data_IF_194773615476
#
_entry.id   IF_194773615476
#
_cell.length_a   1.000
_cell.length_b   1.000
_cell.length_c   1.000
_cell.angle_alpha   90.00
_cell.angle_beta   90.00
_cell.angle_gamma   90.00
#
_symmetry.space_group_name_H-M   'P 1'
#
loop_
_entity.id
_entity.type
_entity.pdbx_description
1 polymer ?
#
# COMPACT_ATOMS: atom_id res chain seq x y z
N UNK A 1 42.69 5.42 48.45
CA UNK A 1 43.01 5.36 46.67
C UNK A 1 42.59 4.51 46.59
N UNK A 2 41.50 3.85 47.30
CA UNK A 2 40.39 2.88 46.91
C UNK A 2 39.31 3.73 45.84
N UNK A 3 39.10 4.84 46.20
CA UNK A 3 38.30 5.63 45.46
C UNK A 3 38.48 6.19 43.93
N UNK A 4 39.85 6.52 43.84
CA UNK A 4 40.79 6.89 42.96
C UNK A 4 40.72 6.23 41.56
N UNK A 5 40.48 4.76 42.15
CA UNK A 5 40.28 3.12 41.69
C UNK A 5 39.46 2.84 40.88
N UNK A 6 38.26 3.19 41.75
CA UNK A 6 36.93 3.10 41.73
C UNK A 6 36.76 3.69 40.41
N UNK A 7 36.84 5.15 40.19
CA UNK A 7 36.47 5.68 39.60
C UNK A 7 37.06 5.44 38.48
N UNK A 8 38.19 5.29 38.00
CA UNK A 8 39.29 4.90 36.71
C UNK A 8 38.86 3.72 36.49
N UNK A 9 37.98 3.03 36.73
CA UNK A 9 36.64 1.66 36.08
C UNK A 9 35.73 1.73 35.78
N UNK A 10 35.17 2.86 36.37
CA UNK A 10 33.95 3.46 36.32
C UNK A 10 33.77 3.84 34.83
N UNK A 11 34.73 5.12 34.74
CA UNK A 11 34.92 5.91 33.87
C UNK A 11 34.68 5.27 32.29
N UNK A 12 35.48 4.45 32.01
CA UNK A 12 35.69 3.80 30.97
C UNK A 12 34.27 2.82 30.22
N UNK A 13 33.63 2.57 31.30
CA UNK A 13 32.19 1.69 31.12
C UNK A 13 31.47 2.74 30.67
N UNK A 14 31.19 4.06 31.43
CA UNK A 14 30.14 5.03 31.36
C UNK A 14 30.49 5.63 29.51
N UNK A 15 32.00 5.82 29.14
CA UNK A 15 32.25 6.34 28.06
C UNK A 15 32.05 5.29 27.39
N UNK A 16 32.21 3.96 26.55
CA UNK A 16 32.17 2.65 25.99
C UNK A 16 30.55 2.80 25.79
N UNK A 17 29.58 2.96 26.81
CA UNK A 17 28.50 2.86 26.59
C UNK A 17 27.85 3.77 25.60
N UNK A 18 28.55 5.11 25.52
CA UNK A 18 28.06 6.40 24.63
C UNK A 18 27.83 5.80 23.31
N UNK A 19 29.61 5.47 23.23
CA UNK A 19 30.05 4.68 21.42
C UNK A 19 29.05 3.50 20.89
N UNK A 20 28.52 2.46 21.98
CA UNK A 20 27.77 1.44 21.36
C UNK A 20 26.16 1.92 21.44
N UNK A 21 25.77 2.80 21.94
CA UNK A 21 24.76 3.74 21.73
C UNK A 21 24.67 4.34 20.44
N UNK A 22 25.41 5.21 20.12
CA UNK A 22 25.81 6.01 18.86
C UNK A 22 25.96 4.79 18.04
N UNK A 23 26.89 3.87 18.31
CA UNK A 23 27.05 2.66 16.97
C UNK A 23 25.55 1.82 16.70
N UNK A 24 24.55 1.53 17.79
CA UNK A 24 23.49 1.32 17.80
C UNK A 24 22.33 2.36 16.54
N UNK A 25 22.37 3.31 17.05
CA UNK A 25 21.19 4.33 16.35
C UNK A 25 21.98 4.56 14.89
N UNK A 26 23.33 4.58 14.49
CA UNK A 26 23.73 4.39 13.44
C UNK A 26 23.41 3.48 12.60
N UNK A 27 23.24 1.87 12.90
CA UNK A 27 23.07 1.16 12.15
C UNK A 27 21.42 0.81 12.09
N UNK A 28 21.26 1.39 13.25
CA UNK A 28 19.25 1.29 12.95
C UNK A 28 18.60 2.26 11.84
N UNK A 29 19.02 2.99 12.05
CA UNK A 29 19.05 4.09 10.84
C UNK A 29 19.31 4.02 9.33
N UNK A 30 20.72 3.35 8.96
CA UNK A 30 20.92 2.71 8.46
C UNK A 30 20.52 1.51 7.40
N UNK A 31 20.02 0.70 8.38
CA UNK A 31 18.75 -0.52 8.34
C UNK A 31 17.39 -0.18 8.03
N UNK A 32 16.86 1.27 8.32
CA UNK A 32 16.00 1.80 8.29
C UNK A 32 15.63 2.08 6.86
N UNK A 33 17.15 2.98 6.09
CA UNK A 33 17.48 3.51 4.82
C UNK A 33 17.16 2.54 4.12
N UNK A 34 18.32 1.23 4.00
CA UNK A 34 18.21 -0.10 3.36
C UNK A 34 16.47 -0.07 3.13
N UNK A 35 15.61 -0.19 3.98
CA UNK A 35 14.50 -1.38 4.39
C UNK A 35 13.56 -0.11 3.50
N UNK A 36 13.50 1.27 3.63
CA UNK A 36 12.66 1.74 2.74
C UNK A 36 13.02 2.15 1.39
N UNK A 37 14.24 1.96 0.80
CA UNK A 37 14.62 1.59 -0.73
C UNK A 37 14.63 0.74 -1.57
N UNK A 38 14.42 -0.18 -0.70
CA UNK A 38 14.02 -1.77 -0.89
C UNK A 38 12.62 -1.42 -1.26
N UNK A 39 11.52 -1.33 -0.64
CA UNK A 39 9.96 -0.82 -0.90
C UNK A 39 9.99 0.18 -1.79
N UNK A 40 10.25 0.81 -1.88
CA UNK A 40 10.23 2.16 -3.08
C UNK A 40 11.13 1.67 -3.90
N UNK A 41 12.32 0.70 -4.58
CA UNK A 41 12.21 0.00 -5.59
C UNK A 41 11.31 -1.16 -6.02
N UNK A 42 10.89 -2.21 -4.98
CA UNK A 42 9.26 -2.99 -5.14
C UNK A 42 8.18 -2.23 -5.69
N UNK A 43 7.72 -1.11 -4.60
CA UNK A 43 6.73 -0.39 -5.68
C UNK A 43 6.85 0.28 -7.26
N UNK A 44 7.69 0.35 -7.71
CA UNK A 44 8.08 0.68 -8.71
C UNK A 44 8.64 -0.39 -9.93
N UNK A 45 8.45 -1.85 -9.41
CA UNK A 45 8.43 -2.95 -10.25
C UNK A 45 7.14 -3.12 -11.49
N UNK A 46 7.62 -3.81 -12.07
CA UNK A 46 6.36 -3.80 -13.50
C UNK A 46 5.22 -4.07 -13.10
N UNK A 47 4.61 -4.89 -11.27
CA UNK A 47 4.09 -5.06 -11.38
C UNK A 47 3.29 -4.35 -9.61
N UNK A 48 4.20 -3.76 -9.48
CA UNK A 48 3.99 -3.03 -8.42
C UNK A 48 2.96 -1.61 -8.54
N UNK A 49 2.70 -1.19 -7.03
CA UNK A 49 1.51 -0.06 -7.50
C UNK A 49 1.35 1.25 -7.92
N UNK A 50 3.22 1.48 -8.39
CA UNK A 50 3.93 2.53 -8.60
C UNK A 50 4.42 2.49 -10.39
N UNK A 51 4.15 1.42 -10.26
CA UNK A 51 4.94 1.11 -12.02
C UNK A 51 4.62 2.10 -12.73
N UNK A 52 3.26 2.50 -13.05
CA UNK A 52 3.32 4.02 -13.91
C UNK A 52 4.40 5.16 -14.10
N UNK A 53 4.86 5.06 -12.85
CA UNK A 53 5.79 6.04 -12.46
C UNK A 53 7.36 5.81 -12.68
N UNK A 54 7.41 4.46 -13.38
CA UNK A 54 8.98 4.08 -13.94
C UNK A 54 8.47 4.41 -15.74
N UNK A 55 9.76 4.88 -15.97
CA UNK A 55 9.27 5.21 -18.07
C UNK A 55 8.90 4.22 -18.79
N UNK A 56 9.98 3.15 -18.09
CA UNK A 56 10.29 1.66 -19.21
C UNK A 56 8.41 1.15 -18.81
N UNK A 57 7.74 1.38 -17.82
CA UNK A 57 6.14 0.44 -18.05
C UNK A 57 5.38 1.28 -18.26
N UNK A 58 5.22 2.65 -17.97
CA UNK A 58 4.25 3.95 -18.05
C UNK A 58 3.65 3.62 -19.26
N UNK A 59 3.93 3.09 -20.22
CA UNK A 59 2.84 3.23 -21.07
C UNK A 59 2.12 1.88 -21.52
N UNK A 60 3.22 0.83 -20.91
CA UNK A 60 2.26 -0.65 -20.77
C UNK A 60 1.00 -0.46 -19.87
N UNK A 61 1.27 0.19 -18.75
CA UNK A 61 0.27 0.74 -17.83
C UNK A 61 -0.64 0.92 -17.67
N UNK A 62 -0.49 2.47 -18.69
CA UNK A 62 -1.82 3.36 -19.15
C UNK A 62 -2.45 2.37 -20.39
N UNK A 63 -2.08 1.46 -21.29
CA UNK A 63 -2.71 0.14 -21.85
C UNK A 63 -3.32 -0.99 -20.81
N UNK A 64 -2.67 -1.12 -20.01
CA UNK A 64 -3.23 -2.46 -19.15
C UNK A 64 -4.31 -1.62 -18.49
N UNK A 65 -4.50 -0.23 -17.71
CA UNK A 65 -5.64 0.15 -17.29
C UNK A 65 -6.67 0.40 -18.30
N UNK A 66 -6.46 0.80 -19.44
CA UNK A 66 -7.95 1.05 -20.62
C UNK A 66 -8.22 -0.13 -20.89
N UNK A 67 -7.20 -1.27 -21.27
CA UNK A 67 -7.84 -2.80 -21.11
C UNK A 67 -8.81 -3.63 -20.03
N UNK A 68 -8.26 -3.02 -18.49
CA UNK A 68 -9.37 -3.53 -17.82
C UNK A 68 -10.28 -2.96 -17.02
N UNK A 69 -10.45 -1.53 -17.48
CA UNK A 69 -12.08 -0.94 -17.38
C UNK A 69 -12.99 -1.64 -18.19
N UNK A 70 -12.13 -2.15 -19.40
CA UNK A 70 -13.70 -2.73 -20.24
C UNK A 70 -14.37 -4.26 -19.47
N UNK A 71 -13.40 -4.74 -18.64
CA UNK A 71 -13.20 -6.14 -18.62
C UNK A 71 -14.54 -6.09 -17.25
N UNK A 72 -15.67 -7.55 -17.24
CA UNK A 72 -16.60 -7.90 -16.66
C UNK A 72 -15.71 -7.47 -14.99
N UNK A 73 -16.39 -7.38 -13.96
CA UNK A 73 -16.07 -7.67 -13.09
C UNK A 73 -16.62 -9.05 -12.15
N UNK A 74 -16.05 -10.29 -12.18
CA UNK A 74 -16.32 -11.38 -12.22
C UNK A 74 -15.70 -12.63 -10.91
N UNK A 75 -14.10 -11.57 -11.11
CA UNK A 75 -13.00 -12.15 -10.53
C UNK A 75 -13.42 -12.11 -8.97
N UNK A 76 -13.05 -13.22 -8.15
CA UNK A 76 -13.12 -13.00 -6.87
C UNK A 76 -11.25 -12.37 -6.37
N UNK A 77 -11.01 -11.76 -5.74
CA UNK A 77 -9.89 -10.98 -4.95
C UNK A 77 -10.20 -11.18 -3.30
N UNK A 78 -9.39 -11.47 -2.25
CA UNK A 78 -9.57 -11.18 -0.95
C UNK A 78 -8.51 -10.21 -0.40
N UNK A 79 -9.55 -9.19 0.58
CA UNK A 79 -8.81 -8.28 1.42
C UNK A 79 -9.52 -8.77 2.85
N UNK A 80 -8.56 -8.42 3.69
CA UNK A 80 -8.56 -8.82 5.41
C UNK A 80 -10.30 -9.81 5.30
N UNK A 81 -10.18 -11.19 4.76
CA UNK A 81 -11.34 -12.18 4.76
C UNK A 81 -12.58 -11.85 4.12
N UNK A 82 -12.61 -10.56 3.27
CA UNK A 82 -13.36 -10.10 2.82
C UNK A 82 -13.44 -10.58 1.29
N UNK A 83 -14.14 -10.97 0.97
CA UNK A 83 -14.37 -11.18 -0.91
C UNK A 83 -14.52 -10.01 -1.29
N UNK A 84 -14.14 -9.45 -2.26
CA UNK A 84 -14.22 -8.79 -3.59
C UNK A 84 -13.89 -9.15 -4.93
N UNK A 85 -15.17 -8.46 -5.52
CA UNK A 85 -15.44 -8.80 -6.90
C UNK A 85 -14.65 -7.91 -7.76
N UNK A 86 -13.44 -8.46 -8.67
CA UNK A 86 -12.51 -7.50 -9.56
C UNK A 86 -12.84 -7.62 -10.72
N UNK A 87 -12.06 -7.01 -11.32
CA UNK A 87 -11.94 -7.27 -13.03
C UNK A 87 -11.52 -8.74 -13.39
N UNK A 88 -12.06 -9.22 -14.40
CA UNK A 88 -11.35 -10.32 -15.01
C UNK A 88 -9.51 -10.70 -15.70
N UNK A 89 -8.68 -11.27 -15.19
CA UNK A 89 -7.47 -11.48 -15.40
C UNK A 89 -6.74 -10.16 -14.41
N UNK A 90 -7.21 -10.11 -13.56
CA UNK A 90 -6.74 -9.26 -12.27
C UNK A 90 -6.40 -9.97 -11.20
N UNK A 91 -5.51 -9.03 -10.65
CA UNK A 91 -5.14 -9.97 -8.55
C UNK A 91 -4.84 -8.54 -8.01
N UNK A 92 -5.63 -8.84 -6.34
CA UNK A 92 -5.32 -7.90 -5.50
C UNK A 92 -4.09 -8.45 -4.74
N UNK A 93 -3.00 -7.33 -4.39
CA UNK A 93 -1.84 -7.33 -4.07
C UNK A 93 -1.42 -6.24 -2.88
N UNK A 94 -0.69 -6.73 -2.27
CA UNK A 94 -0.69 -5.61 -0.80
C UNK A 94 0.75 -4.66 -1.85
N UNK A 95 0.32 -3.39 -1.09
CA UNK A 95 1.35 -2.13 -1.54
C UNK A 95 2.84 -2.51 -0.82
N UNK A 96 3.76 -2.34 -1.70
CA UNK A 96 5.58 -2.40 -0.80
C UNK A 96 5.29 -1.28 -0.05
N UNK A 97 4.18 0.12 0.40
CA UNK A 97 4.41 0.56 0.94
C UNK A 97 3.18 0.67 1.74
N UNK A 98 2.93 0.40 3.05
CA UNK A 98 1.39 0.45 3.36
C UNK A 98 1.29 1.92 4.48
N UNK A 99 0.43 2.53 3.42
CA UNK A 99 0.37 4.22 4.17
C UNK A 99 -1.78 3.98 4.15
N UNK A 100 -2.38 4.76 3.68
CA UNK A 100 -3.96 4.59 3.65
C UNK A 100 -4.31 3.50 2.51
N UNK A 101 -3.57 3.56 1.52
CA UNK A 101 -4.11 2.34 0.54
C UNK A 101 -2.81 1.50 0.77
N UNK A 102 -3.74 0.39 1.13
CA UNK A 102 -2.64 -0.92 1.45
C UNK A 102 -2.74 -1.97 -0.21
N UNK A 103 -3.63 -1.53 -0.95
CA UNK A 103 -3.51 -2.72 -1.79
C UNK A 103 -4.10 -2.17 -3.17
N UNK A 104 -3.24 -2.28 -4.15
CA UNK A 104 -3.59 -2.28 -6.01
C UNK A 104 -3.76 -3.60 -6.58
N UNK A 105 -4.32 -3.32 -8.04
CA UNK A 105 -4.70 -4.29 -8.58
C UNK A 105 -3.54 -4.58 -9.81
N UNK A 106 -3.04 -5.69 -9.62
CA UNK A 106 -2.60 -6.24 -11.55
C UNK A 106 -2.80 -6.97 -12.21
N UNK A 107 -2.48 -6.29 -13.51
CA UNK A 107 -3.17 -6.92 -14.77
C UNK A 107 -2.55 -8.47 -15.21
N UNK A 108 -2.97 -9.58 -14.78
CA UNK A 108 -2.39 -10.89 -14.72
C UNK A 108 -1.68 -11.07 -16.67
N UNK A 109 -2.60 -10.37 -17.74
CA UNK A 109 -2.58 -10.08 -18.94
C UNK A 109 -1.26 -9.96 -19.27
N UNK A 110 -0.41 -8.71 -18.91
CA UNK A 110 0.72 -7.98 -18.62
C UNK A 110 1.04 -8.09 -17.89
N UNK A 111 1.18 -8.70 -16.58
CA UNK A 111 1.95 -8.34 -15.51
C UNK A 111 1.75 -6.70 -15.04
N UNK A 112 1.15 -5.97 -15.23
CA UNK A 112 1.37 -4.79 -14.93
C UNK A 112 0.40 -4.23 -13.76
N UNK A 113 1.14 -3.57 -12.78
CA UNK A 113 -0.13 -3.01 -11.24
C UNK A 113 -0.46 -1.62 -12.16
N UNK A 114 -1.30 -1.89 -11.99
CA UNK A 114 -2.28 -0.57 -12.26
C UNK A 114 -2.30 0.22 -11.17
N UNK A 115 -2.38 1.71 -11.23
CA UNK A 115 -2.04 3.42 -10.76
C UNK A 115 -3.20 2.94 -10.06
N UNK A 116 -4.31 1.81 -9.37
CA UNK A 116 -5.49 1.89 -8.84
C UNK A 116 -4.66 1.26 -7.06
N UNK A 117 -5.46 2.36 -6.46
CA UNK A 117 -5.43 2.15 -4.95
C UNK A 117 -6.45 2.02 -3.78
N UNK A 118 -6.70 0.78 -3.27
CA UNK A 118 -7.40 0.15 -2.38
C UNK A 118 -7.20 0.03 -1.26
N UNK A 119 -8.63 0.63 -0.52
CA UNK A 119 -8.38 0.35 0.94
C UNK A 119 -10.07 0.52 1.75
N UNK A 120 -9.93 -0.79 2.86
CA UNK A 120 -11.10 -1.51 3.64
C UNK A 120 -11.28 -0.37 4.96
N UNK A 121 -11.57 0.10 4.97
CA UNK A 121 -11.80 1.34 6.07
C UNK A 121 -12.98 0.81 6.90
N UNK A 122 -12.84 0.66 8.63
CA UNK A 122 -14.15 0.94 9.46
C UNK A 122 -15.23 2.07 9.30
N UNK A 123 -16.13 1.25 9.60
CA UNK A 123 -17.55 2.55 9.42
C UNK A 123 -17.07 3.59 10.38
N UNK A 124 -18.40 4.68 10.61
CA UNK A 124 -17.88 5.04 11.66
C UNK A 124 -18.91 5.29 13.10
N UNK A 125 -18.64 5.83 13.65
CA UNK A 125 -19.07 5.82 15.35
C UNK A 125 -21.15 5.73 14.99
N UNK A 126 -21.38 4.19 15.70
CA UNK A 126 -22.39 4.15 15.87
C UNK A 126 -23.28 3.26 14.55
N UNK A 127 -22.38 2.71 13.14
CA UNK A 127 -22.52 1.78 11.80
C UNK A 127 -21.65 0.66 12.44
N UNK A 128 -21.96 -0.44 11.44
CA UNK A 128 -21.24 -1.77 11.65
C UNK A 128 -21.36 -2.05 9.74
N UNK A 129 -19.99 -3.33 9.99
CA UNK A 129 -19.38 -3.30 8.53
C UNK A 129 -18.21 -2.67 8.10
N UNK A 130 -17.93 -2.57 6.88
CA UNK A 130 -16.79 -2.26 5.98
C UNK A 130 -17.26 -1.43 5.00
N UNK A 131 -16.18 -0.71 4.52
CA UNK A 131 -16.66 0.18 3.05
C UNK A 131 -14.71 0.03 2.49
N UNK A 132 -15.03 0.00 1.20
CA UNK A 132 -14.52 -0.18 0.14
C UNK A 132 -13.53 1.65 0.06
N UNK A 133 -12.45 2.05 0.16
CA UNK A 133 -12.57 3.59 -0.17
C UNK A 133 -11.18 3.00 -1.38
N UNK A 134 -10.79 3.68 -2.58
CA UNK A 134 -10.21 3.89 -3.58
C UNK A 134 -9.46 5.12 -4.38
N UNK A 135 -8.60 5.08 -4.36
CA UNK A 135 -8.02 6.21 -4.93
C UNK A 135 -7.05 5.87 -6.08
N UNK A 136 -6.41 6.68 -7.14
CA UNK A 136 -5.79 6.53 -7.88
C UNK A 136 -4.34 8.02 -8.71
N UNK A 137 -3.61 7.13 -9.13
CA UNK A 137 -2.29 8.04 -9.26
C UNK A 137 -2.80 9.41 -10.03
N UNK A 138 -3.23 10.35 -9.50
CA UNK A 138 -3.45 11.85 -10.47
C UNK A 138 -2.41 11.80 -10.96
N UNK A 139 -1.36 12.05 -10.47
CA UNK A 139 0.17 13.08 -10.91
C UNK A 139 0.37 12.44 -12.66
N UNK A 140 0.39 11.15 -12.51
CA UNK A 140 1.13 10.40 -13.89
C UNK A 140 0.06 9.71 -14.82
N UNK A 141 -1.01 10.15 -14.21
CA UNK A 141 -2.62 9.77 -15.41
C UNK A 141 -2.69 10.99 -16.36
N UNK A 142 -2.47 10.93 -17.61
CA UNK A 142 -3.65 12.10 -18.20
C UNK A 142 -5.22 12.14 -17.96
N UNK A 143 -6.05 12.71 -18.45
CA UNK A 143 -7.32 12.90 -18.48
C UNK A 143 -8.21 11.31 -18.85
N UNK A 144 -7.55 11.38 -19.95
CA UNK A 144 -8.21 9.97 -20.60
C UNK A 144 -7.97 8.67 -19.92
N UNK A 145 -7.10 8.71 -18.91
CA UNK A 145 -6.41 7.53 -18.38
C UNK A 145 -7.12 7.82 -16.72
N UNK A 146 -7.50 8.83 -16.41
CA UNK A 146 -8.21 9.53 -15.28
C UNK A 146 -9.45 9.19 -15.22
N UNK A 147 -10.38 9.40 -16.44
CA UNK A 147 -11.98 8.78 -16.67
C UNK A 147 -11.64 7.41 -16.81
N UNK A 148 -10.68 6.65 -17.30
CA UNK A 148 -10.50 5.16 -17.32
C UNK A 148 -10.19 4.72 -15.79
N UNK A 149 -9.54 4.99 -15.82
CA UNK A 149 -9.39 4.91 -13.35
C UNK A 149 -10.86 4.76 -13.14
N UNK A 150 -11.08 5.97 -12.97
CA UNK A 150 -12.74 6.64 -12.59
C UNK A 150 -13.76 5.63 -12.67
N UNK A 151 -14.06 4.72 -14.24
CA UNK A 151 -14.77 4.34 -14.71
C UNK A 151 -14.24 2.72 -13.99
N UNK A 152 -13.41 2.61 -14.31
CA UNK A 152 -13.45 1.20 -13.50
C UNK A 152 -13.21 0.89 -11.64
N UNK A 153 -13.26 2.11 -11.04
CA UNK A 153 -13.44 1.93 -9.95
C UNK A 153 -15.26 2.00 -9.36
N UNK A 154 -15.89 2.70 -10.19
CA UNK A 154 -17.06 2.98 -10.04
C UNK A 154 -17.65 1.37 -10.26
N UNK A 155 -17.25 0.94 -11.44
CA UNK A 155 -17.43 -0.55 -11.84
C UNK A 155 -17.36 -1.73 -10.75
N UNK A 156 -16.69 -1.12 -9.85
CA UNK A 156 -15.94 -2.34 -8.70
C UNK A 156 -16.51 -1.92 -7.74
N UNK A 157 -16.88 -0.42 -7.38
CA UNK A 157 -17.97 -0.13 -6.01
C UNK A 157 -19.41 -0.48 -6.51
N UNK A 158 -19.99 -0.74 -7.79
CA UNK A 158 -21.08 -1.06 -7.73
C UNK A 158 -21.18 -2.53 -7.79
N UNK A 159 -20.44 -3.34 -7.96
CA UNK A 159 -20.49 -5.07 -7.83
C UNK A 159 -19.95 -5.35 -6.65
N UNK A 160 -19.88 -3.91 -5.80
CA UNK A 160 -19.91 -4.71 -4.15
C UNK A 160 -20.16 -4.10 -3.66
N UNK A 161 -21.14 -3.58 -4.05
CA UNK A 161 -22.27 -2.36 -3.28
C UNK A 161 -22.59 -2.82 -1.91
N UNK A 162 -23.07 -4.48 -1.27
CA UNK A 162 -23.38 -5.03 -0.56
C UNK A 162 -21.80 -4.60 0.56
N UNK A 163 -20.97 -4.53 0.36
CA UNK A 163 -19.87 -4.34 1.04
C UNK A 163 -19.68 -2.56 1.84
N UNK A 164 -20.78 -2.45 2.64
CA UNK A 164 -21.16 -1.05 3.11
C UNK A 164 -21.47 -1.06 4.48
N UNK A 165 -20.97 0.11 4.62
CA UNK A 165 -21.01 0.18 6.56
C UNK A 165 -23.27 0.63 6.33
N UNK A 166 -23.43 0.27 7.67
CA UNK A 166 -24.94 0.25 8.03
C UNK A 166 -24.83 0.76 9.79
N UNK A 167 -26.37 1.55 9.63
CA UNK A 167 -26.43 2.03 11.39
C UNK A 167 -26.70 1.48 12.11
N UNK A 168 -25.96 1.06 13.05
CA UNK A 168 -26.03 0.09 14.20
C UNK A 168 -27.69 0.23 14.73
N UNK A 169 -28.46 -0.42 14.04
CA UNK A 169 -29.95 -0.67 14.94
C UNK A 169 -29.70 -1.67 16.28
N UNK A 170 -28.92 -0.83 17.29
CA UNK A 170 -29.57 -1.01 18.72
C UNK A 170 -30.75 -0.44 19.10
N UNK A 171 -31.77 -1.10 19.28
CA UNK A 171 -32.86 -0.82 19.83
C UNK A 171 -32.29 -1.35 21.27
N UNK A 172 -33.11 -0.03 21.96
CA UNK A 172 -33.11 0.12 23.56
C UNK A 172 -32.31 -0.79 24.56
#
# INVERSE_FOLDING_TARGET
>A
MIKKIVLLLILPLILNSCEIMAGYAVLHTANEGIREMNKTSQSKKSDGEYAIRNEKYKQGVLLALKNTSTREINKKGEIWKIEISIPENTEIKENAKMYKFNYHLVDLKTGYGLPIYISINNCSYGETGKELDFSYDIQNLDEESRKEARNLIEKIKEANSDIKCEISSKEN
#
